data_IF_139699538252
#
_entry.id   IF_139699538252
#
_cell.length_a   1.000
_cell.length_b   1.000
_cell.length_c   1.000
_cell.angle_alpha   90.00
_cell.angle_beta   90.00
_cell.angle_gamma   90.00
#
_symmetry.space_group_name_H-M   'P 1'
#
loop_
_entity.id
_entity.type
_entity.pdbx_description
1 polymer ?
#
# COMPACT_ATOMS: atom_id res chain seq x y z
N UNK A 1 33.83 -6.10 -5.43
CA UNK A 1 34.90 -7.18 -5.38
C UNK A 1 34.63 -8.17 -5.20
N UNK A 2 33.79 -8.74 -4.73
CA UNK A 2 32.53 -10.41 -4.97
C UNK A 2 32.67 -10.93 -5.79
N UNK A 3 31.51 -10.05 -6.77
CA UNK A 3 30.76 -10.12 -8.15
C UNK A 3 31.35 -9.71 -9.00
N UNK A 4 32.18 -8.83 -9.24
CA UNK A 4 32.88 -8.41 -10.38
C UNK A 4 34.27 -9.18 -10.28
N UNK A 5 35.14 -8.59 -9.03
CA UNK A 5 36.32 -9.61 -9.55
C UNK A 5 36.74 -10.91 -9.13
N UNK A 6 35.43 -11.72 -8.74
CA UNK A 6 36.02 -13.12 -8.20
C UNK A 6 36.60 -13.45 -6.55
N UNK A 7 36.49 -11.99 -5.77
CA UNK A 7 37.34 -12.35 -4.77
C UNK A 7 36.59 -13.14 -3.98
N UNK A 8 37.49 -14.14 -3.05
CA UNK A 8 36.96 -14.40 -1.55
C UNK A 8 36.14 -13.81 -0.54
N UNK A 9 35.42 -14.11 -0.02
CA UNK A 9 35.09 -13.49 0.98
C UNK A 9 36.36 -13.43 2.44
N UNK A 10 37.23 -14.49 2.09
CA UNK A 10 38.77 -14.36 3.08
C UNK A 10 39.12 -13.37 2.42
N UNK A 11 39.37 -12.90 1.12
CA UNK A 11 40.44 -12.34 0.30
C UNK A 11 40.02 -10.93 0.89
N UNK A 12 39.03 -10.57 0.34
CA UNK A 12 37.80 -9.21 0.66
C UNK A 12 38.21 -8.41 1.87
N UNK A 13 38.53 -10.11 3.64
CA UNK A 13 38.20 -9.45 4.50
C UNK A 13 39.73 -9.25 4.90
N UNK A 14 41.02 -9.99 4.20
CA UNK A 14 42.04 -9.84 4.33
C UNK A 14 42.65 -8.18 4.16
N UNK A 15 41.87 -7.91 2.60
CA UNK A 15 41.96 -6.36 1.80
C UNK A 15 41.39 -5.50 2.18
N UNK A 16 40.63 -5.57 3.33
CA UNK A 16 39.40 -4.36 3.56
C UNK A 16 39.74 -5.01 5.19
N UNK A 17 40.43 -5.44 6.15
CA UNK A 17 40.91 -5.36 7.38
C UNK A 17 39.46 -5.58 8.11
N UNK A 18 38.80 -6.22 7.78
CA UNK A 18 37.03 -6.59 8.16
C UNK A 18 37.06 -8.04 8.80
N UNK A 19 36.09 -7.97 9.61
CA UNK A 19 35.60 -9.63 10.16
C UNK A 19 35.32 -10.51 8.63
N UNK A 20 35.48 -11.97 8.11
CA UNK A 20 35.17 -12.23 7.34
C UNK A 20 33.61 -12.89 7.23
N UNK A 21 32.90 -13.13 8.30
CA UNK A 21 31.51 -13.12 8.60
C UNK A 21 31.02 -11.74 8.72
N UNK A 22 31.20 -10.95 8.32
CA UNK A 22 30.55 -9.30 8.31
C UNK A 22 30.82 -9.45 6.63
N UNK A 23 31.70 -9.65 5.67
CA UNK A 23 31.60 -9.74 4.71
C UNK A 23 31.03 -10.94 4.07
N UNK A 24 30.73 -11.63 4.68
CA UNK A 24 29.92 -13.14 4.05
C UNK A 24 28.46 -12.70 4.24
N UNK A 25 27.65 -11.78 5.23
CA UNK A 25 26.50 -11.78 5.63
C UNK A 25 26.32 -10.14 4.67
N UNK A 26 27.08 -9.73 4.17
CA UNK A 26 27.15 -8.29 3.08
C UNK A 26 26.77 -9.19 1.82
N UNK A 27 27.88 -9.96 1.57
CA UNK A 27 27.58 -10.93 0.47
C UNK A 27 25.88 -11.47 0.69
N UNK A 28 25.82 -11.99 1.33
CA UNK A 28 24.75 -12.59 1.03
C UNK A 28 23.28 -12.14 1.44
N UNK A 29 23.18 -10.53 1.99
CA UNK A 29 22.36 -9.05 1.51
C UNK A 29 22.43 -9.10 -0.17
N UNK A 30 23.66 -8.59 -0.39
CA UNK A 30 23.52 -8.25 -1.47
C UNK A 30 23.57 -9.47 -2.27
N UNK A 31 23.40 -10.22 -2.68
CA UNK A 31 22.69 -11.57 -3.37
C UNK A 31 21.02 -11.41 -3.58
N UNK A 32 20.94 -11.61 -2.12
CA UNK A 32 19.53 -10.93 -1.74
C UNK A 32 18.97 -9.89 -2.56
N UNK A 33 19.70 -8.57 -3.05
CA UNK A 33 18.85 -7.51 -3.19
C UNK A 33 18.86 -7.52 -4.45
N UNK A 34 20.14 -8.23 -5.57
CA UNK A 34 20.03 -8.80 -6.51
C UNK A 34 19.01 -9.69 -7.39
N UNK A 35 18.96 -10.64 -6.41
CA UNK A 35 17.93 -11.64 -6.96
C UNK A 35 16.69 -11.07 -6.82
N UNK A 36 16.03 -10.04 -6.00
CA UNK A 36 14.82 -9.29 -6.21
C UNK A 36 14.62 -8.48 -7.06
N UNK A 37 15.99 -7.60 -7.63
CA UNK A 37 15.91 -6.63 -8.48
C UNK A 37 15.94 -7.51 -10.16
N UNK A 38 16.16 -8.73 -10.57
CA UNK A 38 16.16 -9.76 -11.59
C UNK A 38 14.94 -10.08 -11.66
N UNK A 39 14.17 -10.60 -10.64
CA UNK A 39 12.63 -10.72 -10.94
C UNK A 39 11.89 -10.15 -11.76
N UNK A 40 12.18 -8.45 -11.51
CA UNK A 40 11.81 -7.63 -11.74
C UNK A 40 11.63 -7.74 -13.44
N UNK A 41 12.57 -8.03 -14.14
CA UNK A 41 12.90 -8.06 -15.56
C UNK A 41 12.02 -9.45 -16.19
N UNK A 42 11.57 -10.59 -15.64
CA UNK A 42 11.15 -11.52 -16.50
C UNK A 42 9.35 -11.20 -16.39
N UNK A 43 9.30 -10.26 -14.94
CA UNK A 43 7.77 -9.77 -14.58
C UNK A 43 7.31 -8.61 -15.47
N UNK A 44 8.08 -7.99 -16.04
CA UNK A 44 8.45 -6.81 -16.92
C UNK A 44 7.76 -7.61 -18.44
N UNK A 45 9.13 -8.66 -18.80
CA UNK A 45 8.83 -8.82 -20.29
C UNK A 45 7.28 -10.02 -20.49
N UNK A 46 7.24 -10.51 -19.23
CA UNK A 46 5.48 -11.18 -19.95
C UNK A 46 4.61 -10.30 -19.43
N UNK A 47 4.94 -9.16 -18.82
CA UNK A 47 3.66 -7.97 -19.28
C UNK A 47 3.75 -7.61 -20.64
N UNK A 48 4.97 -7.37 -21.25
CA UNK A 48 4.97 -6.68 -22.26
C UNK A 48 4.76 -7.86 -23.32
N UNK A 49 4.96 -9.15 -23.40
CA UNK A 49 4.41 -10.25 -24.33
C UNK A 49 2.46 -10.38 -24.19
N UNK A 50 2.15 -9.62 -22.66
CA UNK A 50 0.65 -9.71 -22.73
C UNK A 50 0.05 -9.32 -24.04
N UNK A 51 0.95 -7.90 -23.57
CA UNK A 51 -0.31 -6.51 -24.59
C UNK A 51 0.18 -6.71 -25.44
N UNK A 52 1.66 -7.17 -26.00
CA UNK A 52 1.38 -7.50 -27.26
C UNK A 52 0.66 -8.51 -28.23
N UNK A 53 0.31 -9.70 -27.49
CA UNK A 53 -1.06 -10.71 -28.00
C UNK A 53 -2.03 -10.12 -27.76
N UNK A 54 -2.49 -8.83 -26.66
CA UNK A 54 -3.68 -8.66 -26.73
C UNK A 54 -3.77 -7.50 -27.98
N UNK A 55 -3.23 -6.84 -28.34
CA UNK A 55 -2.74 -6.24 -29.55
C UNK A 55 -2.75 -6.73 -30.56
N UNK A 56 -2.54 -7.91 -30.96
CA UNK A 56 -2.52 -9.30 -31.93
C UNK A 56 -3.83 -10.01 -32.11
N UNK A 57 -4.87 -9.67 -30.50
CA UNK A 57 -5.82 -10.10 -30.78
C UNK A 57 -6.89 -9.41 -31.39
N UNK A 58 -6.68 -7.84 -30.66
CA UNK A 58 -7.35 -6.94 -31.36
C UNK A 58 -7.57 -6.64 -33.05
N UNK A 59 -6.34 -6.68 -33.62
CA UNK A 59 -6.08 -6.85 -34.91
C UNK A 59 -7.25 -8.10 -35.79
N UNK A 60 -6.79 -8.79 -34.93
CA UNK A 60 -7.77 -10.71 -35.54
C UNK A 60 -8.71 -10.50 -35.69
N UNK A 61 -9.56 -9.29 -34.32
CA UNK A 61 -11.51 -9.11 -34.13
C UNK A 61 -11.44 -8.37 -35.43
N UNK A 62 -10.73 -7.06 -35.91
CA UNK A 62 -11.17 -6.29 -37.03
C UNK A 62 -10.61 -6.70 -37.95
N UNK A 63 -9.91 -7.88 -38.26
CA UNK A 63 -9.73 -8.85 -39.10
C UNK A 63 -11.34 -9.44 -39.97
N UNK A 64 -11.62 -10.32 -38.27
CA UNK A 64 -13.34 -10.77 -38.29
C UNK A 64 -13.76 -10.35 -38.81
N UNK A 65 -14.36 -9.18 -38.83
CA UNK A 65 -15.69 -8.03 -38.77
C UNK A 65 -15.48 -7.57 -40.43
N UNK A 66 -14.51 -7.62 -40.77
CA UNK A 66 -14.35 -7.44 -42.07
C UNK A 66 -14.09 -8.66 -43.37
N UNK A 67 -14.12 -9.90 -42.81
CA UNK A 67 -14.17 -11.26 -43.59
C UNK A 67 -15.11 -11.91 -43.72
N UNK A 68 -15.73 -12.01 -45.29
CA UNK A 68 -17.39 -12.49 -45.43
C UNK A 68 -17.24 -13.79 -45.85
N UNK A 69 -15.55 -14.58 -46.05
CA UNK A 69 -15.45 -15.75 -46.40
C UNK A 69 -15.56 -16.94 -44.81
N UNK A 70 -16.99 -17.57 -45.32
CA UNK A 70 -16.64 -18.86 -43.79
C UNK A 70 -15.40 -19.38 -43.36
N UNK A 71 -14.66 -19.83 -44.26
CA UNK A 71 -13.86 -20.71 -44.35
C UNK A 71 -11.95 -19.84 -43.34
N UNK A 72 -12.46 -18.50 -44.08
CA UNK A 72 -11.49 -17.96 -43.38
C UNK A 72 -11.68 -17.40 -42.35
N UNK A 73 -12.71 -17.03 -41.56
CA UNK A 73 -13.41 -16.22 -40.47
C UNK A 73 -13.43 -17.28 -39.90
N UNK A 74 -13.60 -18.51 -40.16
CA UNK A 74 -13.00 -19.76 -38.90
C UNK A 74 -11.65 -19.92 -38.52
N UNK A 75 -10.87 -19.83 -39.58
CA UNK A 75 -9.68 -19.61 -39.16
C UNK A 75 -9.30 -18.59 -38.29
N UNK A 76 -9.77 -16.97 -38.47
CA UNK A 76 -8.99 -16.62 -37.47
C UNK A 76 -9.87 -16.61 -35.92
N UNK A 77 -10.85 -17.39 -36.13
CA UNK A 77 -11.54 -17.16 -34.86
C UNK A 77 -10.62 -18.34 -34.11
N UNK A 78 -10.04 -19.13 -34.45
CA UNK A 78 -8.73 -20.11 -34.17
C UNK A 78 -7.57 -19.53 -33.70
N UNK A 79 -7.42 -18.67 -34.82
CA UNK A 79 -5.95 -17.82 -34.01
C UNK A 79 -6.25 -17.24 -32.95
N UNK A 80 -7.46 -16.86 -33.04
CA UNK A 80 -8.05 -15.66 -32.12
C UNK A 80 -8.21 -16.39 -30.42
N UNK A 81 -8.53 -17.60 -30.42
CA UNK A 81 -8.42 -18.81 -29.17
C UNK A 81 -7.15 -19.00 -29.10
N UNK A 82 -6.06 -19.28 -29.88
CA UNK A 82 -4.99 -19.87 -29.51
C UNK A 82 -4.23 -18.77 -28.87
N UNK A 83 -4.40 -17.26 -29.20
CA UNK A 83 -4.18 -16.11 -29.14
C UNK A 83 -4.78 -16.18 -27.30
N UNK A 84 -5.64 -16.53 -27.34
CA UNK A 84 -6.78 -15.99 -25.78
C UNK A 84 -5.79 -17.47 -24.81
N UNK A 85 -5.59 -18.59 -24.70
CA UNK A 85 -4.84 -19.37 -24.36
C UNK A 85 -3.54 -19.37 -24.21
N UNK A 86 -2.88 -18.59 -25.03
CA UNK A 86 -1.31 -18.46 -24.70
C UNK A 86 -1.28 -17.19 -23.46
N UNK A 87 -2.27 -16.13 -23.75
CA UNK A 87 -2.63 -14.84 -22.48
C UNK A 87 -3.01 -15.77 -21.00
N UNK A 88 -4.09 -16.22 -21.21
CA UNK A 88 -4.20 -17.02 -20.01
C UNK A 88 -2.99 -17.81 -19.11
N UNK A 89 -2.16 -18.92 -20.02
CA UNK A 89 -1.21 -19.60 -19.85
C UNK A 89 0.01 -18.57 -19.34
N UNK A 90 0.15 -17.11 -19.48
CA UNK A 90 0.76 -16.02 -19.10
C UNK A 90 0.30 -15.30 -17.69
N UNK A 91 -0.64 -15.36 -17.95
CA UNK A 91 -1.59 -15.02 -16.70
C UNK A 91 -1.43 -15.98 -15.30
N UNK A 92 -1.73 -17.47 -15.55
CA UNK A 92 -0.96 -18.49 -14.74
C UNK A 92 0.39 -18.55 -14.22
N UNK A 93 1.33 -18.06 -15.18
CA UNK A 93 2.96 -17.90 -15.15
C UNK A 93 2.88 -16.59 -14.18
N UNK A 94 2.33 -15.50 -14.07
CA UNK A 94 2.45 -14.32 -13.45
C UNK A 94 2.01 -14.70 -12.18
N UNK A 95 0.69 -15.68 -12.04
CA UNK A 95 0.03 -15.84 -10.71
C UNK A 95 0.90 -16.83 -9.88
N UNK A 96 1.74 -17.47 -10.62
CA UNK A 96 2.50 -18.47 -10.09
C UNK A 96 4.16 -18.06 -9.65
N UNK A 97 4.16 -16.60 -10.15
CA UNK A 97 5.10 -15.87 -9.31
C UNK A 97 4.22 -15.69 -8.21
N UNK A 98 4.74 -15.76 -6.77
CA UNK A 98 4.32 -15.95 -5.73
C UNK A 98 4.24 -13.82 -5.45
N UNK A 99 2.98 -14.01 -5.13
CA UNK A 99 3.04 -12.44 -4.77
C UNK A 99 4.05 -12.05 -3.64
N UNK A 100 5.45 -11.88 -3.88
CA UNK A 100 5.96 -10.82 -3.44
C UNK A 100 5.08 -9.86 -3.38
N UNK A 101 4.21 -8.89 -2.96
CA UNK A 101 3.72 -8.07 -3.41
C UNK A 101 4.93 -7.17 -3.20
N UNK A 102 4.86 -6.72 -4.19
CA UNK A 102 5.51 -5.23 -5.00
C UNK A 102 5.49 -4.41 -4.21
N UNK A 103 6.32 -4.30 -3.02
CA UNK A 103 6.01 -2.99 -1.90
C UNK A 103 6.40 -2.22 -3.14
N UNK A 104 5.34 -1.37 -3.36
CA UNK A 104 5.52 -0.52 -4.21
C UNK A 104 5.91 0.45 -3.14
N UNK A 105 7.07 0.68 -3.34
CA UNK A 105 7.84 2.10 -2.60
C UNK A 105 7.00 3.29 -3.44
N UNK A 106 5.84 3.61 -2.58
CA UNK A 106 5.23 5.10 -3.36
C UNK A 106 6.37 6.02 -2.96
N UNK A 107 7.42 6.07 -3.17
CA UNK A 107 8.52 7.44 -3.12
C UNK A 107 8.20 8.49 -2.18
N UNK A 108 8.86 9.62 -2.24
CA UNK A 108 8.96 10.26 -1.39
C UNK A 108 7.33 11.64 -1.63
N UNK A 109 6.46 10.99 -2.57
CA UNK A 109 5.55 11.94 -3.56
C UNK A 109 4.20 12.03 -2.26
N UNK A 110 4.07 10.57 -1.62
CA UNK A 110 3.08 10.84 -0.44
C UNK A 110 3.70 11.25 1.39
N UNK A 111 4.23 11.68 0.88
CA UNK A 111 4.82 12.30 2.14
C UNK A 111 4.23 12.92 2.90
N UNK A 112 3.59 14.20 1.90
CA UNK A 112 2.63 15.41 2.51
C UNK A 112 1.44 14.63 2.88
N UNK A 113 1.10 13.38 1.86
CA UNK A 113 -0.61 12.93 1.89
C UNK A 113 -0.19 12.48 3.70
N UNK A 114 0.31 11.61 3.85
CA UNK A 114 1.15 10.83 4.89
C UNK A 114 0.76 12.03 6.08
N UNK A 115 1.59 12.84 6.31
CA UNK A 115 1.49 14.02 7.26
C UNK A 115 -0.12 14.88 7.24
N UNK A 116 -0.91 14.91 6.28
CA UNK A 116 -1.55 15.37 6.32
C UNK A 116 -3.11 14.69 7.06
N UNK A 117 -2.95 13.01 6.60
CA UNK A 117 -4.28 12.06 7.14
C UNK A 117 -3.77 12.15 8.31
N UNK A 118 -2.47 11.45 8.68
CA UNK A 118 -1.82 11.40 10.71
C UNK A 118 -2.70 13.03 11.23
N UNK A 119 -2.31 13.95 10.60
CA UNK A 119 -2.67 15.70 11.33
C UNK A 119 -4.19 15.14 11.23
N UNK A 120 -5.15 15.35 10.02
CA UNK A 120 -6.69 14.96 10.72
C UNK A 120 -6.81 14.03 11.69
N UNK A 121 -6.53 12.26 11.23
CA UNK A 121 -7.06 11.73 11.84
C UNK A 121 -6.47 11.96 13.77
N UNK A 122 -5.43 12.55 14.13
CA UNK A 122 -4.79 11.99 15.15
C UNK A 122 -5.24 14.03 16.17
N UNK A 123 -5.66 14.70 14.97
CA UNK A 123 -6.20 16.56 15.39
C UNK A 123 -7.79 16.80 15.62
N UNK A 124 -7.73 16.33 14.35
CA UNK A 124 -9.22 17.01 13.92
C UNK A 124 -9.93 16.12 14.12
N UNK A 125 -9.65 14.68 14.21
CA UNK A 125 -10.94 13.23 14.55
C UNK A 125 -11.72 13.81 15.83
N UNK A 126 -13.10 13.16 15.87
CA UNK A 126 -14.17 13.50 16.51
C UNK A 126 -14.44 12.45 17.62
N UNK A 127 -13.37 11.00 17.33
CA UNK A 127 -13.42 9.97 18.15
C UNK A 127 -12.03 10.00 19.21
N UNK A 128 -12.21 9.44 20.49
CA UNK A 128 -11.47 9.15 21.61
C UNK A 128 -10.12 8.13 21.39
N UNK A 129 -10.94 7.49 20.08
CA UNK A 129 -9.98 6.71 20.06
C UNK A 129 -8.31 6.97 19.62
N UNK A 130 -7.37 6.35 20.26
CA UNK A 130 -6.14 7.01 20.09
C UNK A 130 -5.74 5.31 18.92
N UNK A 131 -6.41 4.03 18.36
CA UNK A 131 -6.42 3.01 17.80
C UNK A 131 -7.44 3.38 16.53
N UNK A 132 -6.55 3.53 15.38
CA UNK A 132 -7.17 3.27 14.26
C UNK A 132 -7.19 2.03 13.48
N UNK A 133 -7.82 1.29 12.58
CA UNK A 133 -8.21 0.36 11.91
C UNK A 133 -7.29 0.65 10.89
N UNK A 134 -6.64 -0.73 9.78
CA UNK A 134 -6.31 -0.29 8.25
C UNK A 134 -7.52 0.40 8.03
N UNK A 135 -8.57 -0.22 7.62
CA UNK A 135 -9.59 0.35 6.66
C UNK A 135 -10.28 1.77 7.47
N UNK A 136 -9.76 2.43 8.32
CA UNK A 136 -10.59 3.12 8.70
C UNK A 136 -9.45 4.54 8.26
N UNK A 137 -8.57 4.21 7.97
CA UNK A 137 -7.18 4.69 7.51
C UNK A 137 -7.43 5.10 6.12
N UNK A 138 -7.62 3.96 5.30
CA UNK A 138 -7.46 3.93 4.11
C UNK A 138 -8.54 4.45 3.58
N UNK A 139 -9.75 4.39 4.67
CA UNK A 139 -11.21 5.09 3.70
C UNK A 139 -10.79 6.94 4.17
N UNK A 140 -10.51 7.23 5.02
CA UNK A 140 -9.93 8.72 5.67
C UNK A 140 -9.33 9.45 4.31
N UNK A 141 -7.95 8.53 4.05
CA UNK A 141 -7.29 9.07 2.53
C UNK A 141 -8.04 9.28 1.67
N UNK A 142 -8.87 8.19 1.46
CA UNK A 142 -9.96 8.60 0.16
C UNK A 142 -10.80 9.81 0.06
N UNK A 143 -11.83 10.18 1.50
CA UNK A 143 -12.23 11.58 1.80
C UNK A 143 -11.69 12.67 2.17
N UNK A 144 -10.59 12.61 2.06
CA UNK A 144 -9.83 13.66 2.48
C UNK A 144 -8.99 14.34 0.92
N UNK A 145 -8.62 13.11 -0.08
CA UNK A 145 -7.82 13.48 -1.14
C UNK A 145 -8.98 13.10 -1.96
N UNK A 146 -9.76 12.38 -2.27
CA UNK A 146 -10.74 12.59 -3.00
C UNK A 146 -10.57 11.25 -4.26
N UNK A 147 -9.62 10.75 -4.09
CA UNK A 147 -9.41 9.70 -4.60
C UNK A 147 -9.69 8.40 -4.39
N UNK A 148 -9.31 7.54 -5.54
CA UNK A 148 -9.82 5.78 -5.52
C UNK A 148 -9.76 4.81 -4.78
N UNK A 149 -9.47 3.95 -4.46
CA UNK A 149 -9.26 3.12 -2.92
C UNK A 149 -7.53 2.17 -3.48
N UNK A 150 -7.66 2.13 -4.60
CA UNK A 150 -6.50 1.77 -4.80
C UNK A 150 -4.72 2.82 -4.44
N UNK A 151 -5.35 4.77 -4.94
CA UNK A 151 -4.29 5.48 -4.19
C UNK A 151 -4.41 5.57 -2.60
N UNK A 152 -5.26 5.42 -2.57
CA UNK A 152 -5.24 5.42 -0.85
C UNK A 152 -4.85 4.16 0.48
N UNK A 153 -4.41 3.10 -0.83
CA UNK A 153 -3.92 1.92 -0.49
C UNK A 153 -2.80 2.26 -0.44
N UNK A 154 -1.68 3.11 -1.35
CA UNK A 154 -0.84 3.16 -1.90
C UNK A 154 -0.34 4.08 -0.60
N UNK A 155 -1.00 5.45 -0.40
CA UNK A 155 -0.54 6.24 1.16
C UNK A 155 -0.28 5.46 2.35
N UNK A 156 -1.17 4.26 2.35
CA UNK A 156 -1.62 3.60 3.77
C UNK A 156 -0.15 2.53 3.76
N UNK A 157 0.25 2.06 2.36
CA UNK A 157 1.44 1.08 2.35
C UNK A 157 2.84 2.47 2.38
N UNK A 158 3.19 3.87 1.91
CA UNK A 158 3.92 4.72 2.17
C UNK A 158 3.96 4.87 4.28
N UNK A 159 3.13 5.16 4.76
CA UNK A 159 3.07 5.00 5.92
C UNK A 159 4.10 3.58 7.20
N UNK A 160 3.46 2.54 5.98
CA UNK A 160 3.95 1.33 6.76
C UNK A 160 5.62 1.58 6.43
N UNK A 161 6.16 2.23 5.46
CA UNK A 161 7.67 2.41 5.37
C UNK A 161 7.80 3.25 6.25
N UNK A 162 7.19 4.19 6.81
CA UNK A 162 7.60 5.17 7.86
C UNK A 162 7.65 4.74 9.40
N UNK A 163 7.28 3.25 9.41
CA UNK A 163 7.47 2.23 10.71
C UNK A 163 5.84 2.28 10.87
N UNK A 164 4.73 2.20 10.86
CA UNK A 164 3.64 2.49 11.42
C UNK A 164 3.43 1.06 11.79
N UNK A 165 3.91 -0.31 10.99
CA UNK A 165 3.99 -1.48 11.48
C UNK A 165 4.34 -1.30 13.18
N UNK A 166 5.20 -0.84 13.86
CA UNK A 166 5.61 -1.13 14.71
C UNK A 166 4.96 -0.51 15.92
N UNK A 167 3.70 0.23 15.42
CA UNK A 167 2.60 0.73 16.38
C UNK A 167 1.37 0.02 16.14
N UNK A 168 1.69 -1.21 15.33
CA UNK A 168 0.33 -1.89 15.88
C UNK A 168 0.12 -2.19 17.28
N UNK A 169 -1.55 -2.67 18.28
CA UNK A 169 -1.27 -2.80 19.17
C UNK A 169 -1.20 -4.78 19.66
N UNK A 170 -1.20 -5.02 20.62
CA UNK A 170 -0.65 -6.28 21.14
C UNK A 170 -1.84 -7.78 20.63
N UNK A 171 -3.37 -6.62 20.25
CA UNK A 171 -4.25 -7.51 19.41
C UNK A 171 -4.47 -7.62 18.05
N UNK A 172 -3.28 -6.92 17.22
CA UNK A 172 -2.79 -7.14 15.93
C UNK A 172 -3.99 -6.08 15.22
N UNK A 173 -4.84 -5.69 15.82
CA UNK A 173 -6.10 -5.13 14.84
C UNK A 173 -5.65 -3.57 14.69
N UNK A 174 -5.35 -2.77 15.57
CA UNK A 174 -5.30 -1.27 15.28
C UNK A 174 -3.91 -0.88 15.43
N UNK A 175 -3.84 0.56 14.81
CA UNK A 175 -3.00 1.49 14.82
C UNK A 175 -2.45 2.84 15.76
N UNK A 176 -1.55 2.70 16.34
CA UNK A 176 -1.53 4.28 17.53
C UNK A 176 -0.91 5.25 16.74
N UNK A 177 -1.44 5.97 15.77
CA UNK A 177 -1.68 7.31 15.06
C UNK A 177 -0.61 8.50 15.94
N UNK A 178 -0.93 8.27 17.28
CA UNK A 178 -0.93 9.48 17.94
C UNK A 178 1.08 9.21 18.31
N UNK A 179 1.47 8.03 18.68
CA UNK A 179 2.43 7.68 18.68
C UNK A 179 3.57 7.96 17.59
N UNK A 180 3.19 7.27 16.79
CA UNK A 180 3.35 7.27 14.79
C UNK A 180 3.89 8.42 14.86
N UNK A 181 2.67 9.47 14.96
CA UNK A 181 2.97 10.80 14.58
C UNK A 181 3.98 11.56 15.21
N UNK A 182 3.97 11.40 16.70
CA UNK A 182 4.94 11.89 17.27
C UNK A 182 6.69 11.50 16.98
N UNK A 183 6.87 10.18 16.82
CA UNK A 183 8.07 9.85 16.68
C UNK A 183 8.62 10.13 14.88
N UNK A 184 7.65 10.43 14.28
CA UNK A 184 8.10 10.73 13.16
C UNK A 184 7.96 12.26 12.62
N UNK A 185 7.93 12.96 13.79
CA UNK A 185 7.83 14.63 14.06
C UNK A 185 6.77 15.10 13.25
N UNK A 186 5.85 14.31 12.80
CA UNK A 186 4.43 15.03 12.00
C UNK A 186 3.56 15.81 12.66
N UNK A 187 3.27 15.81 14.27
CA UNK A 187 2.78 16.09 15.17
C UNK A 187 3.47 16.44 16.50
N UNK A 188 3.53 17.36 17.41
CA UNK A 188 4.13 17.45 18.57
C UNK A 188 3.49 16.88 20.03
N UNK A 189 3.88 16.56 20.99
CA UNK A 189 3.32 16.61 22.08
C UNK A 189 2.35 17.94 22.38
N UNK A 190 2.53 19.22 22.09
CA UNK A 190 1.98 20.33 22.76
C UNK A 190 0.52 20.64 22.09
N UNK A 191 0.42 19.69 20.82
CA UNK A 191 -0.58 19.65 19.71
C UNK A 191 -1.55 18.89 20.22
N UNK A 192 -1.10 17.53 20.38
CA UNK A 192 -1.70 16.22 21.14
C UNK A 192 -2.52 16.68 22.37
N UNK A 193 -1.62 17.42 23.41
CA UNK A 193 -2.10 17.58 25.01
C UNK A 193 -3.20 18.98 24.89
N UNK A 194 -3.11 20.15 23.59
CA UNK A 194 -4.12 20.88 23.34
C UNK A 194 -5.71 20.36 23.23
N UNK A 195 -5.72 19.00 21.72
CA UNK A 195 -6.54 18.26 21.44
C UNK A 195 -7.27 17.55 22.97
N UNK A 196 -6.27 17.01 23.64
CA UNK A 196 -7.08 16.47 24.85
C UNK A 196 -7.61 17.20 25.89
N UNK A 197 -7.46 18.26 26.03
CA UNK A 197 -8.06 19.72 26.93
C UNK A 197 -9.17 20.03 25.92
N UNK A 198 -8.74 19.93 24.93
CA UNK A 198 -10.00 20.99 24.36
C UNK A 198 -11.59 19.66 24.12
N UNK A 199 -11.01 18.61 24.13
CA UNK A 199 -12.14 17.26 24.28
C UNK A 199 -12.85 17.25 25.82
N UNK A 200 -11.68 16.92 26.92
CA UNK A 200 -12.36 17.63 28.36
C UNK A 200 -12.85 18.98 28.62
N UNK A 201 -12.88 19.66 27.80
CA UNK A 201 -13.73 20.86 28.22
C UNK A 201 -15.20 20.64 27.21
N UNK A 202 -15.06 19.87 26.29
CA UNK A 202 -16.55 19.77 25.18
C UNK A 202 -17.31 18.89 25.72
N UNK A 203 -16.95 18.10 26.74
CA UNK A 203 -17.66 17.17 27.62
C UNK A 203 -18.39 17.44 28.74
N UNK A 204 -17.68 19.10 29.30
CA UNK A 204 -17.85 19.32 30.66
C UNK A 204 -19.25 20.08 30.07
N UNK A 205 -19.61 20.67 29.00
CA UNK A 205 -20.74 21.44 28.47
C UNK A 205 -21.85 20.80 28.54
N UNK A 206 -22.21 19.43 28.45
CA UNK A 206 -23.79 18.95 28.45
C UNK A 206 -24.39 18.96 29.92
N UNK A 207 -24.87 19.39 31.15
CA UNK A 207 -25.76 18.77 31.32
C UNK A 207 -27.18 20.07 31.76
N UNK A 208 -27.67 20.52 30.60
CA UNK A 208 -28.21 21.60 30.76
C UNK A 208 -29.70 21.66 30.11
N UNK A 209 -30.18 20.54 29.73
CA UNK A 209 -31.18 20.28 28.74
C UNK A 209 -32.50 19.30 29.57
N UNK A 210 -32.18 18.60 30.36
CA UNK A 210 -32.93 17.83 31.54
C UNK A 210 -33.85 18.45 32.62
N UNK A 211 -33.70 19.62 32.37
CA UNK A 211 -34.76 20.57 33.23
C UNK A 211 -36.12 21.29 33.21
N UNK A 212 -36.31 21.09 32.10
CA UNK A 212 -37.84 21.92 30.99
C UNK A 212 -38.64 20.45 30.98
N UNK A 213 -39.09 19.74 32.01
CA UNK A 213 -40.46 18.49 31.39
C UNK A 213 -40.24 18.07 32.35
N UNK A 214 -40.75 18.73 33.74
CA UNK A 214 -42.05 18.19 34.72
C UNK A 214 -42.84 19.44 35.46
N UNK A 215 -43.36 20.45 34.67
CA UNK A 215 -44.11 21.04 35.01
C UNK A 215 -44.85 21.40 34.09
N UNK A 216 -45.41 20.40 33.69
CA UNK A 216 -47.39 20.28 32.53
C UNK A 216 -47.95 18.33 32.67
N UNK A 217 -48.09 18.61 34.24
CA UNK A 217 -49.33 17.38 34.42
C UNK A 217 -49.61 18.19 36.09
N UNK A 218 -50.53 18.71 36.12
CA UNK A 218 -51.85 18.90 37.00
C UNK A 218 -52.52 20.53 36.75
N UNK A 219 -53.02 20.50 35.82
CA UNK A 219 -55.00 20.96 35.81
C UNK A 219 -55.37 20.55 34.63
N UNK A 220 -56.73 19.29 35.06
CA UNK A 220 -57.80 19.28 34.60
C UNK A 220 -57.87 17.27 35.25
N UNK A 221 -58.64 17.78 36.43
CA UNK A 221 -59.86 16.80 36.69
C UNK A 221 -60.31 17.10 38.00
#
# INVERSE_FOLDING_TARGET
>A
MYFEKGFSAIKIASELEVNRNTINQDIKFLRSDITKKDQIKPAIWLLEQKEHLEQQKDRLIELLETTKEFEQRLRVERIILDIENKIINLVIKMTDFNSVAYEYDPGPEFDEDVTLIVKDLVLNGKTEKDLFLQNEIILKARELFKCDYTHAKKIFSRMNDFGLKEFVNEDGKGYDLARFGILNQIITETELDKRNKAHRQSNKVEPYWNKIGKNFIDKDK
#
